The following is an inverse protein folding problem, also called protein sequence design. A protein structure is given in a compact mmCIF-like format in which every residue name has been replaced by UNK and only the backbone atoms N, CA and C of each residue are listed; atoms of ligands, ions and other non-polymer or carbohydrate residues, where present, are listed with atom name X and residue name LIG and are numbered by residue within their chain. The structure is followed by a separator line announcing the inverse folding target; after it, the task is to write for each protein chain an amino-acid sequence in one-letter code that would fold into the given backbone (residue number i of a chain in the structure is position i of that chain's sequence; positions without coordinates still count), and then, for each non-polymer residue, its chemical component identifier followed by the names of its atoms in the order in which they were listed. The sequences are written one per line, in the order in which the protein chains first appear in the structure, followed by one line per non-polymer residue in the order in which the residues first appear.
data_IF_032133187775
#
_entry.id   IF_032133187775
#
_cell.length_a   1.000
_cell.length_b   1.000
_cell.length_c   1.000
_cell.angle_alpha   90.00
_cell.angle_beta   90.00
_cell.angle_gamma   90.00
#
_symmetry.space_group_name_H-M   'P 1'
#
loop_
_entity.id
_entity.type
_entity.pdbx_description
1 polymer ?
#
# COMPACT_ATOMS: atom_id res chain seq x y z
N UNK A 1 10.34 -4.41 15.12
CA UNK A 1 10.00 -4.09 14.44
C UNK A 1 8.76 -3.02 14.40
N UNK A 2 8.79 -1.98 13.65
CA UNK A 2 7.71 -0.56 13.57
C UNK A 2 6.63 -0.83 12.64
N UNK A 3 5.30 -0.64 13.14
CA UNK A 3 4.37 -0.89 12.23
C UNK A 3 3.12 0.35 12.47
N UNK A 4 2.84 0.51 10.87
CA UNK A 4 2.06 1.67 10.80
C UNK A 4 0.87 0.93 9.30
N UNK A 5 -0.61 1.58 9.88
CA UNK A 5 -1.84 1.11 9.35
C UNK A 5 -2.59 2.23 9.28
N UNK A 6 -2.90 2.42 7.67
CA UNK A 6 -3.92 4.03 7.51
C UNK A 6 -4.81 2.36 6.85
N UNK A 7 -6.23 3.18 6.83
CA UNK A 7 -7.79 2.39 6.79
C UNK A 7 -8.43 3.43 5.99
N UNK A 8 -8.49 3.71 4.31
CA UNK A 8 -9.70 4.96 3.75
C UNK A 8 -10.73 4.24 3.44
N UNK A 9 -11.98 4.72 3.39
CA UNK A 9 -13.10 4.12 2.05
C UNK A 9 -12.71 4.65 1.17
N UNK A 10 -13.72 3.94 0.18
CA UNK A 10 -13.93 4.89 -1.31
C UNK A 10 -14.85 3.99 -1.39
N UNK A 11 -15.20 5.39 -2.65
CA UNK A 11 -16.71 5.26 -3.45
C UNK A 11 -16.62 6.28 -4.31
N UNK A 12 -18.07 4.99 -5.31
CA UNK A 12 -18.49 5.28 -6.85
C UNK A 12 -17.38 4.79 -8.00
N UNK A 13 -16.19 3.60 -7.34
CA UNK A 13 -15.08 3.06 -7.86
C UNK A 13 -15.45 1.56 -7.95
N UNK A 14 -15.00 0.65 -8.61
CA UNK A 14 -15.20 -0.69 -8.06
C UNK A 14 -13.67 -1.20 -7.83
N UNK A 15 -13.96 -2.23 -7.30
CA UNK A 15 -12.77 -2.68 -5.67
C UNK A 15 -11.22 -2.88 -6.65
N UNK A 16 -12.08 -3.41 -8.37
CA UNK A 16 -11.31 -3.81 -9.25
C UNK A 16 -10.31 -2.95 -9.74
N UNK A 17 -10.79 -1.73 -10.03
CA UNK A 17 -10.03 -0.24 -10.59
C UNK A 17 -9.46 0.05 -8.72
N UNK A 18 -9.51 0.22 -7.90
CA UNK A 18 -9.04 0.09 -7.33
C UNK A 18 -7.85 -0.53 -6.55
N UNK A 19 -7.82 -1.34 -7.22
CA UNK A 19 -6.53 -2.56 -6.78
C UNK A 19 -5.39 -2.15 -8.22
N UNK A 20 -6.36 -2.07 -8.96
CA UNK A 20 -5.09 -1.73 -10.21
C UNK A 20 -4.69 -0.61 -10.17
N UNK A 21 -5.18 0.61 -9.08
CA UNK A 21 -4.46 1.81 -9.07
C UNK A 21 -3.60 1.84 -8.09
N UNK A 22 -3.90 0.09 -6.67
CA UNK A 22 -2.70 -0.14 -6.13
C UNK A 22 -1.21 -0.89 -7.03
N UNK A 23 -1.80 -1.41 -8.09
CA UNK A 23 -0.64 -1.64 -8.48
C UNK A 23 0.80 -0.76 -9.56
N UNK A 24 -0.59 0.04 -9.67
CA UNK A 24 0.43 1.19 -10.57
C UNK A 24 1.46 2.24 -9.12
N UNK A 25 0.43 2.17 -8.23
CA UNK A 25 1.12 2.98 -7.34
C UNK A 25 2.33 2.28 -6.60
N UNK A 26 2.36 0.88 -6.77
CA UNK A 26 3.62 -0.01 -6.40
C UNK A 26 5.02 0.54 -7.36
N UNK A 27 4.40 0.76 -8.87
CA UNK A 27 5.49 0.65 -9.66
C UNK A 27 6.07 1.74 -9.84
N UNK A 28 5.04 3.21 -9.58
CA UNK A 28 5.00 4.44 -9.41
C UNK A 28 6.66 4.97 -8.54
N UNK A 29 5.95 4.48 -7.33
CA UNK A 29 6.87 4.27 -5.90
C UNK A 29 8.27 3.38 -5.90
N UNK A 30 8.18 2.42 -6.94
CA UNK A 30 9.50 1.89 -7.05
C UNK A 30 9.34 0.82 -6.03
N UNK A 31 8.47 0.18 -5.92
CA UNK A 31 8.14 -0.63 -4.94
C UNK A 31 8.39 -2.24 -5.81
N UNK A 32 9.11 -3.01 -5.45
CA UNK A 32 8.84 -4.51 -5.90
C UNK A 32 7.74 -5.11 -5.09
N UNK A 33 7.12 -6.11 -6.14
CA UNK A 33 5.51 -6.40 -6.10
C UNK A 33 6.33 -8.08 -5.52
N UNK A 34 6.11 -8.74 -4.35
CA UNK A 34 6.82 -9.89 -4.39
C UNK A 34 5.71 -10.95 -3.76
N UNK A 35 3.92 -10.19 -3.71
CA UNK A 35 2.94 -11.43 -4.42
C UNK A 35 2.08 -10.63 -4.23
N UNK A 36 0.95 -10.98 -5.59
CA UNK A 36 0.05 -10.38 -6.23
C UNK A 36 -1.23 -11.42 -6.24
N UNK A 37 -2.59 -11.10 -5.38
CA UNK A 37 -3.78 -12.09 -5.74
C UNK A 37 -4.74 -11.34 -5.99
N UNK A 38 -5.02 -11.15 -7.20
CA UNK A 38 -6.08 -10.25 -7.71
C UNK A 38 -7.20 -11.10 -6.94
N UNK A 39 -7.55 -12.15 -6.91
CA UNK A 39 -8.39 -12.83 -6.55
C UNK A 39 -8.97 -12.64 -4.91
N UNK A 40 -8.06 -11.74 -4.17
CA UNK A 40 -8.78 -11.40 -3.12
C UNK A 40 -8.37 -10.35 -2.60
N UNK A 41 -7.98 -8.83 -3.82
CA UNK A 41 -7.47 -8.02 -4.15
C UNK A 41 -6.44 -7.71 -2.98
N UNK A 42 -5.15 -8.61 -2.52
CA UNK A 42 -3.98 -8.39 -2.30
C UNK A 42 -2.68 -8.04 -2.99
N UNK A 43 -2.00 -6.91 -2.49
CA UNK A 43 -0.60 -6.57 -2.82
C UNK A 43 0.23 -7.22 -1.91
N UNK A 44 1.48 -7.65 -1.41
CA UNK A 44 2.30 -7.72 -0.59
C UNK A 44 3.61 -7.08 -1.93
N UNK A 45 4.30 -5.58 -1.07
CA UNK A 45 5.77 -5.55 -1.80
C UNK A 45 6.86 -4.78 -0.71
N UNK A 46 8.17 -4.45 -1.07
CA UNK A 46 9.16 -3.94 -0.23
C UNK A 46 9.43 -3.15 -1.18
N UNK A 47 9.97 -2.03 -0.31
CA UNK A 47 10.79 -0.98 -0.94
C UNK A 47 12.19 -0.59 0.21
N UNK A 48 13.39 -0.50 -0.89
CA UNK A 48 14.46 0.24 -0.06
C UNK A 48 14.78 1.19 -0.13
N UNK A 49 14.95 1.85 1.02
CA UNK A 49 15.16 3.76 1.23
C UNK A 49 16.46 3.31 1.74
N UNK A 50 17.58 3.88 1.42
CA UNK A 50 18.83 3.68 1.71
C UNK A 50 19.31 2.44 2.35
N UNK A 51 19.12 2.52 4.00
CA UNK A 51 19.36 1.15 4.66
C UNK A 51 18.40 0.70 4.92
N UNK A 52 17.34 1.33 5.54
CA UNK A 52 16.23 0.82 5.31
C UNK A 52 15.22 -0.05 4.33
N UNK A 53 14.46 -1.29 4.92
CA UNK A 53 13.90 -2.14 3.95
C UNK A 53 12.12 -1.71 4.61
N UNK A 54 11.48 -1.12 3.62
CA UNK A 54 9.71 -1.01 3.97
C UNK A 54 8.97 -2.40 3.61
N UNK A 55 8.40 -3.03 4.19
CA UNK A 55 7.53 -4.11 3.97
C UNK A 55 5.84 -3.34 3.54
N UNK A 56 5.25 -3.83 2.83
CA UNK A 56 3.61 -2.91 2.74
C UNK A 56 3.01 -4.25 2.32
N UNK A 57 1.84 -4.37 3.00
CA UNK A 57 0.57 -5.09 2.65
C UNK A 57 -0.46 -4.05 2.25
N UNK A 58 -1.09 -4.33 1.18
CA UNK A 58 -2.13 -3.30 -0.06
C UNK A 58 -3.25 -4.49 -0.19
N UNK A 59 -4.84 -4.12 0.89
CA UNK A 59 -5.86 -5.01 1.09
C UNK A 59 -7.03 -4.32 0.32
N UNK A 60 -7.60 -4.37 -0.86
CA UNK A 60 -9.32 -3.54 -0.73
C UNK A 60 -10.31 -4.21 -0.64
N UNK A 61 -10.91 -4.30 0.08
CA UNK A 61 -12.51 -4.92 0.57
C UNK A 61 -13.47 -4.30 -0.11
N UNK A 62 -13.89 -4.99 -1.09
CA UNK A 62 -15.30 -4.48 -1.91
C UNK A 62 -16.08 -4.54 -0.95
N UNK A 63 -16.52 -5.45 0.11
CA UNK A 63 -17.68 -5.63 0.41
C UNK A 63 -17.71 -4.08 1.85
N UNK A 64 -17.06 -4.14 2.08
CA UNK A 64 -16.99 -2.61 2.89
C UNK A 64 -16.19 -1.39 2.17
N UNK A 65 -15.88 -1.23 1.50
CA UNK A 65 -15.55 -0.18 0.25
C UNK A 65 -14.06 0.37 1.00
N UNK A 66 -13.25 -0.42 1.43
CA UNK A 66 -12.28 0.06 2.14
C UNK A 66 -10.99 -0.16 1.54
N UNK A 67 -9.76 0.57 1.87
CA UNK A 67 -8.44 -0.04 1.52
C UNK A 67 -7.71 0.70 2.39
N UNK A 68 -6.70 -1.10 3.08
CA UNK A 68 -5.92 -0.99 3.88
C UNK A 68 -4.56 -1.16 3.91
N UNK A 69 -3.74 -0.29 4.16
CA UNK A 69 -2.76 -0.01 3.58
C UNK A 69 -1.31 -0.44 5.54
N UNK A 70 -1.07 -1.72 5.20
CA UNK A 70 0.29 -2.10 6.28
C UNK A 70 1.55 -1.79 5.80
N UNK A 71 2.14 -1.21 6.68
CA UNK A 71 3.63 -0.72 6.60
C UNK A 71 4.17 -1.70 7.57
N UNK A 72 5.39 -1.96 7.12
CA UNK A 72 6.36 -2.80 8.52
C UNK A 72 7.95 -2.61 8.20
N UNK A 73 8.72 -2.26 9.20
CA UNK A 73 9.96 -2.25 8.71
C UNK A 73 10.79 -2.84 10.27
N UNK A 74 11.76 -3.16 10.16
CA UNK A 74 13.06 -3.50 10.97
C UNK A 74 13.90 -2.31 11.31
N UNK A 75 13.66 -1.64 10.79
CA UNK A 75 15.16 -0.66 10.42
C UNK A 75 14.79 0.92 10.49
N UNK A 76 13.45 1.15 9.63
CA UNK A 76 12.84 2.44 9.42
C UNK A 76 11.67 3.12 10.70
N UNK A 77 11.59 4.19 11.13
CA UNK A 77 10.78 4.50 12.52
C UNK A 77 9.37 4.89 11.93
N UNK A 78 9.00 4.71 13.06
CA UNK A 78 7.33 5.28 12.70
C UNK A 78 7.08 6.54 11.50
N UNK A 79 7.81 7.25 11.73
CA UNK A 79 7.07 8.63 11.43
C UNK A 79 7.99 8.09 9.50
N UNK A 80 8.74 7.86 9.09
CA UNK A 80 9.58 7.32 8.00
C UNK A 80 8.36 6.68 7.46
N UNK A 81 7.40 5.18 8.26
CA UNK A 81 6.13 4.83 8.06
C UNK A 81 5.00 5.87 7.65
N UNK A 82 5.40 6.55 8.69
CA UNK A 82 3.47 7.45 8.13
C UNK A 82 4.00 8.65 7.21
N UNK A 83 5.31 8.59 6.96
CA UNK A 83 5.31 10.31 5.27
C UNK A 83 5.24 8.58 4.62
N UNK A 84 5.83 7.74 4.52
CA UNK A 84 5.59 6.86 2.91
C UNK A 84 4.06 6.87 2.59
N UNK A 85 3.76 6.08 3.66
CA UNK A 85 1.85 5.83 3.75
C UNK A 85 1.14 6.72 3.17
N UNK A 86 1.31 8.21 3.59
CA UNK A 86 0.68 9.42 2.99
C UNK A 86 1.28 9.81 1.94
N UNK A 87 2.46 9.47 1.39
CA UNK A 87 3.06 9.83 -0.45
C UNK A 87 2.19 8.28 -0.92
N UNK A 88 2.07 7.02 -0.48
CA UNK A 88 1.54 6.38 -1.25
C UNK A 88 -0.29 6.69 -1.35
N UNK A 89 -0.63 6.88 -0.55
CA UNK A 89 -1.88 6.86 -0.39
C UNK A 89 -2.59 8.48 -1.64
N UNK A 90 -1.41 9.24 -1.56
CA UNK A 90 -1.89 10.40 -2.48
C UNK A 90 -1.10 10.20 -3.75
N UNK A 91 -0.73 9.72 -4.34
CA UNK A 91 -0.33 8.13 -5.11
C UNK A 91 -1.16 7.23 -5.94
N UNK A 92 -1.60 6.80 -4.78
CA UNK A 92 -2.96 6.17 -5.55
C UNK A 92 -4.09 6.84 -5.78
N UNK A 93 -4.62 7.96 -5.20
CA UNK A 93 -5.55 9.13 -5.72
C UNK A 93 -5.53 9.60 -6.66
N UNK A 94 -4.21 9.37 -7.08
CA UNK A 94 -3.82 10.28 -8.62
C UNK A 94 -4.20 9.32 -9.94
N UNK A 95 -4.69 7.93 -9.44
CA UNK A 95 -5.32 6.91 -10.46
C UNK A 95 -6.57 6.99 -10.54
#
# INVERSE_FOLDING_TARGET
MEKFQVTEKYEGIKAERVFEAGKLTFSDLGMKIIKDRSFAFLLQGSLSVGENLINANFIVSAFQNKINLTLTSETADKEMLSDFAERFMETLKSH
#
